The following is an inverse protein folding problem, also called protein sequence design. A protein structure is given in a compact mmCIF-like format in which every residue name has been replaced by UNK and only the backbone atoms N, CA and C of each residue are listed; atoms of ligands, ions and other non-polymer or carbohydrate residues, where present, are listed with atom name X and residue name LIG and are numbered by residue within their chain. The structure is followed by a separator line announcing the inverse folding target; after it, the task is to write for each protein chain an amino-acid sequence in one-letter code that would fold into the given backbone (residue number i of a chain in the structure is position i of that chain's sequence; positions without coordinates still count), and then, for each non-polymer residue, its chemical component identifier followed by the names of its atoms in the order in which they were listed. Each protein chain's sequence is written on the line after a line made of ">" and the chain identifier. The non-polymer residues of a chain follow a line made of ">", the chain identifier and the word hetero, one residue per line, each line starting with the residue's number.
data_IF_874929059949
#
_entry.id   IF_874929059949
#
_cell.length_a   1.000
_cell.length_b   1.000
_cell.length_c   1.000
_cell.angle_alpha   90.00
_cell.angle_beta   90.00
_cell.angle_gamma   90.00
#
_symmetry.space_group_name_H-M   'P 1'
#
loop_
_entity.id
_entity.type
_entity.pdbx_description
1 polymer ?
#
# COMPACT_ATOMS: atom_id res chain seq x y z
N UNK A 1 56.30 -18.15 -33.77
CA UNK A 1 56.18 -18.03 -32.34
C UNK A 1 54.42 -18.16 -31.69
N UNK A 2 55.20 -19.11 -31.08
CA UNK A 2 53.60 -20.29 -30.78
C UNK A 2 52.69 -19.41 -30.00
N UNK A 3 51.52 -19.82 -30.37
CA UNK A 3 50.47 -18.79 -29.33
C UNK A 3 50.13 -20.01 -28.20
N UNK A 4 50.18 -18.79 -27.36
CA UNK A 4 49.69 -19.61 -26.19
C UNK A 4 48.43 -19.61 -26.24
N UNK A 5 48.08 -21.36 -25.79
CA UNK A 5 46.59 -21.26 -24.85
C UNK A 5 45.95 -20.45 -23.99
N UNK A 6 45.28 -19.34 -24.25
CA UNK A 6 44.93 -18.49 -23.05
C UNK A 6 44.23 -19.64 -21.78
N UNK A 7 45.04 -19.08 -21.16
CA UNK A 7 44.89 -19.86 -19.46
C UNK A 7 43.52 -19.89 -19.05
N UNK A 8 42.55 -20.53 -19.53
CA UNK A 8 41.29 -20.04 -19.05
C UNK A 8 41.07 -20.85 -17.55
N UNK A 9 41.04 -19.17 -16.90
CA UNK A 9 41.06 -18.71 -15.58
C UNK A 9 39.36 -19.51 -15.13
N UNK A 10 38.57 -20.14 -15.74
CA UNK A 10 37.05 -20.47 -15.39
C UNK A 10 37.71 -20.71 -13.53
N UNK A 11 37.69 -19.82 -12.71
CA UNK A 11 36.97 -20.16 -11.35
C UNK A 11 35.52 -20.06 -11.85
N UNK A 12 35.18 -21.50 -12.03
CA UNK A 12 33.72 -21.75 -11.85
C UNK A 12 32.77 -21.64 -10.47
N UNK A 13 32.84 -20.67 -10.08
CA UNK A 13 31.93 -20.95 -9.06
C UNK A 13 30.38 -21.60 -9.54
N UNK A 14 29.91 -22.87 -9.76
CA UNK A 14 28.82 -23.27 -10.15
C UNK A 14 27.73 -22.48 -9.74
N UNK A 15 26.86 -21.76 -10.68
CA UNK A 15 25.81 -20.98 -10.46
C UNK A 15 24.50 -21.73 -10.17
N UNK A 16 23.84 -21.40 -9.39
CA UNK A 16 22.58 -22.17 -9.02
C UNK A 16 21.68 -21.35 -9.60
N UNK A 17 20.78 -22.55 -10.18
CA UNK A 17 19.61 -22.13 -10.79
C UNK A 17 18.26 -22.63 -9.66
N UNK A 18 17.33 -21.30 -9.41
CA UNK A 18 16.33 -21.92 -9.10
C UNK A 18 14.85 -21.56 -9.83
N UNK A 19 14.72 -22.64 -10.05
CA UNK A 19 12.91 -22.66 -11.00
C UNK A 19 11.99 -22.20 -10.60
N UNK A 20 11.89 -22.18 -9.27
CA UNK A 20 10.82 -21.24 -8.66
C UNK A 20 11.34 -20.03 -8.40
N UNK A 21 12.15 -19.45 -8.71
CA UNK A 21 12.08 -18.04 -8.52
C UNK A 21 12.80 -17.26 -9.52
N UNK A 22 13.49 -18.12 -10.17
CA UNK A 22 14.16 -17.70 -11.61
C UNK A 22 13.67 -17.84 -12.97
N UNK A 23 13.76 -16.87 -13.90
CA UNK A 23 13.40 -17.16 -15.01
C UNK A 23 14.84 -18.08 -15.94
N UNK A 24 14.56 -18.91 -16.87
CA UNK A 24 15.15 -19.99 -17.74
C UNK A 24 16.04 -18.86 -18.07
N UNK A 25 15.06 -17.96 -18.95
CA UNK A 25 16.11 -16.52 -19.95
C UNK A 25 16.48 -15.70 -19.04
N UNK A 26 16.76 -15.71 -18.18
CA UNK A 26 17.69 -14.56 -16.90
C UNK A 26 19.02 -15.50 -16.78
N UNK A 27 18.75 -17.04 -16.33
CA UNK A 27 19.89 -17.87 -16.24
C UNK A 27 20.77 -18.40 -17.10
N UNK A 28 19.92 -18.25 -18.48
CA UNK A 28 21.12 -17.75 -19.68
C UNK A 28 21.81 -17.09 -19.83
N UNK A 29 20.94 -15.78 -20.05
CA UNK A 29 21.24 -14.38 -19.95
C UNK A 29 22.75 -14.12 -19.21
N UNK A 30 22.93 -15.06 -17.88
CA UNK A 30 24.07 -14.54 -17.34
C UNK A 30 25.06 -15.60 -17.64
N UNK A 31 24.66 -16.95 -18.17
CA UNK A 31 26.02 -17.39 -18.84
C UNK A 31 26.43 -16.84 -20.09
N UNK A 32 25.42 -16.00 -21.30
CA UNK A 32 26.10 -16.04 -22.48
C UNK A 32 26.51 -14.60 -21.53
N UNK A 33 26.20 -13.80 -20.74
CA UNK A 33 27.34 -12.33 -20.10
C UNK A 33 28.88 -13.34 -19.34
N UNK A 34 28.60 -14.28 -18.90
CA UNK A 34 29.31 -14.98 -18.33
C UNK A 34 30.81 -15.71 -20.04
N UNK A 35 30.00 -15.78 -20.90
CA UNK A 35 30.98 -16.01 -21.92
C UNK A 35 31.34 -14.28 -22.54
N UNK A 36 30.67 -13.67 -22.66
CA UNK A 36 31.34 -12.67 -23.07
C UNK A 36 32.72 -11.86 -22.16
N UNK A 37 32.37 -11.65 -20.57
CA UNK A 37 33.40 -11.44 -19.72
C UNK A 37 34.56 -12.34 -20.07
N UNK A 38 34.36 -13.18 -20.64
CA UNK A 38 35.93 -13.98 -20.54
C UNK A 38 36.11 -14.04 -22.20
N UNK A 39 35.98 -13.45 -23.17
CA UNK A 39 36.24 -13.32 -24.56
C UNK A 39 35.76 -14.93 -25.19
N UNK A 40 35.08 -15.58 -24.63
CA UNK A 40 33.94 -16.84 -25.41
C UNK A 40 32.65 -16.70 -25.96
N UNK A 41 32.68 -15.24 -26.48
CA UNK A 41 31.03 -14.68 -26.74
C UNK A 41 31.45 -15.40 -28.39
N UNK A 42 32.43 -15.56 -29.40
CA UNK A 42 32.42 -15.99 -30.60
C UNK A 42 32.93 -17.53 -30.28
N UNK A 43 33.11 -18.04 -29.41
CA UNK A 43 33.82 -19.73 -29.47
C UNK A 43 33.03 -20.19 -30.28
N UNK A 44 33.55 -21.72 -30.28
CA UNK A 44 32.95 -22.73 -31.06
C UNK A 44 31.47 -23.07 -30.27
N UNK A 45 30.82 -23.66 -30.52
CA UNK A 45 29.04 -24.24 -30.07
C UNK A 45 29.20 -25.63 -29.62
N UNK A 46 30.25 -26.42 -29.62
CA UNK A 46 31.01 -27.41 -28.84
C UNK A 46 31.67 -26.87 -28.05
N UNK A 47 32.55 -26.05 -27.72
CA UNK A 47 33.09 -25.38 -26.69
C UNK A 47 32.61 -24.44 -25.86
N UNK A 48 30.93 -24.21 -26.28
CA UNK A 48 30.15 -22.95 -25.89
C UNK A 48 29.09 -24.07 -24.43
N UNK A 49 28.82 -25.26 -25.67
CA UNK A 49 28.36 -26.28 -24.71
C UNK A 49 29.16 -27.55 -23.58
N UNK A 50 30.57 -27.06 -23.63
CA UNK A 50 31.67 -27.69 -22.83
C UNK A 50 31.57 -26.39 -21.66
N UNK A 51 31.38 -25.33 -22.03
CA UNK A 51 31.46 -24.02 -20.57
C UNK A 51 30.17 -24.04 -20.29
N UNK A 52 29.18 -24.61 -20.75
CA UNK A 52 27.85 -24.78 -20.34
C UNK A 52 27.86 -25.41 -19.18
N UNK A 53 27.89 -26.64 -19.78
CA UNK A 53 27.83 -27.88 -18.73
C UNK A 53 29.19 -28.09 -17.72
N UNK A 54 29.66 -27.20 -17.06
CA UNK A 54 30.70 -26.96 -16.38
C UNK A 54 30.38 -25.70 -15.01
N UNK A 55 29.41 -24.89 -15.57
CA UNK A 55 28.88 -23.20 -15.35
C UNK A 55 27.86 -24.27 -14.88
N UNK A 56 26.86 -24.71 -15.06
CA UNK A 56 25.48 -25.14 -14.43
C UNK A 56 25.51 -25.70 -12.82
N UNK A 57 24.65 -26.18 -12.56
CA UNK A 57 24.63 -26.96 -10.97
C UNK A 57 24.40 -28.15 -11.63
N UNK A 58 24.46 -29.02 -10.80
CA UNK A 58 24.27 -30.60 -11.20
C UNK A 58 23.05 -31.00 -11.50
N UNK A 59 21.72 -30.09 -10.79
CA UNK A 59 20.21 -30.23 -11.39
C UNK A 59 20.50 -30.12 -12.51
N UNK A 60 20.67 -28.51 -12.99
CA UNK A 60 20.49 -28.40 -14.45
C UNK A 60 21.35 -29.52 -15.68
N UNK A 61 22.65 -30.18 -14.91
CA UNK A 61 23.75 -31.24 -15.53
C UNK A 61 22.10 -32.03 -15.90
N UNK A 62 21.71 -32.69 -14.22
CA UNK A 62 20.99 -34.25 -14.62
C UNK A 62 20.00 -34.32 -15.44
N UNK A 63 19.08 -32.89 -15.53
CA UNK A 63 17.99 -32.32 -15.70
C UNK A 63 18.62 -32.74 -17.70
N UNK A 64 19.39 -31.89 -17.88
CA UNK A 64 20.05 -32.46 -19.25
C UNK A 64 20.40 -33.60 -20.06
N UNK A 65 20.54 -34.44 -19.03
CA UNK A 65 21.36 -35.58 -19.12
C UNK A 65 20.09 -36.66 -19.37
N UNK A 66 18.95 -36.15 -18.61
CA UNK A 66 17.72 -36.81 -18.86
C UNK A 66 17.03 -36.42 -20.04
N UNK A 67 17.12 -35.30 -20.48
CA UNK A 67 16.03 -34.87 -21.35
C UNK A 67 16.67 -35.14 -23.43
N UNK A 68 18.08 -34.93 -22.95
CA UNK A 68 19.07 -35.55 -24.20
C UNK A 68 18.89 -37.12 -24.43
N UNK A 69 17.98 -37.63 -23.27
CA UNK A 69 18.21 -39.52 -23.28
C UNK A 69 19.55 -39.86 -23.75
N UNK A 70 20.21 -39.71 -22.79
CA UNK A 70 21.66 -40.15 -22.27
C UNK A 70 22.59 -39.69 -23.26
N UNK A 71 22.71 -39.16 -24.09
CA UNK A 71 23.85 -38.75 -25.34
C UNK A 71 24.10 -37.48 -25.03
N UNK A 72 24.50 -36.71 -24.14
CA UNK A 72 24.68 -35.57 -24.21
C UNK A 72 26.14 -35.17 -24.57
N UNK A 73 27.20 -35.74 -24.64
CA UNK A 73 28.37 -35.44 -24.96
C UNK A 73 28.17 -35.50 -26.84
N UNK A 74 26.89 -36.42 -27.70
CA UNK A 74 26.77 -36.17 -29.23
C UNK A 74 25.80 -35.08 -29.35
N UNK A 75 25.28 -34.35 -28.39
CA UNK A 75 24.00 -33.69 -28.78
C UNK A 75 24.79 -32.69 -29.01
N UNK A 76 24.14 -31.49 -30.08
CA UNK A 76 24.45 -30.07 -30.14
C UNK A 76 24.46 -29.19 -29.34
N UNK A 77 25.10 -27.83 -29.09
CA UNK A 77 24.36 -26.62 -28.35
C UNK A 77 23.01 -26.76 -28.45
N UNK A 78 22.53 -26.43 -29.92
CA UNK A 78 21.66 -25.78 -29.98
C UNK A 78 20.23 -26.74 -29.82
N UNK A 79 20.49 -28.14 -30.23
CA UNK A 79 19.51 -28.66 -29.50
C UNK A 79 19.22 -29.05 -28.30
N UNK A 80 20.41 -29.20 -27.39
CA UNK A 80 20.91 -28.62 -25.67
C UNK A 80 19.90 -27.50 -24.84
N UNK A 81 20.16 -26.29 -25.64
CA UNK A 81 19.31 -25.31 -25.84
C UNK A 81 17.73 -25.24 -25.60
N UNK A 82 17.30 -25.83 -27.09
CA UNK A 82 15.92 -26.14 -26.74
C UNK A 82 15.34 -27.02 -25.84
N UNK A 83 15.98 -28.05 -26.03
CA UNK A 83 15.19 -28.37 -24.71
C UNK A 83 15.09 -28.27 -23.35
N UNK A 84 16.01 -27.72 -22.71
CA UNK A 84 16.37 -27.49 -21.92
C UNK A 84 15.13 -25.91 -21.50
N UNK A 85 15.30 -25.15 -22.66
CA UNK A 85 14.17 -24.38 -23.27
C UNK A 85 13.08 -24.36 -22.91
N UNK A 86 12.20 -25.64 -23.20
CA UNK A 86 11.40 -26.29 -23.51
C UNK A 86 10.91 -26.72 -22.35
N UNK A 87 11.70 -27.46 -21.33
CA UNK A 87 11.75 -27.54 -19.95
C UNK A 87 11.71 -26.34 -18.61
N UNK A 88 12.29 -25.64 -19.03
CA UNK A 88 12.59 -24.77 -18.02
C UNK A 88 11.66 -22.93 -18.00
N UNK A 89 11.39 -22.98 -19.42
CA UNK A 89 11.16 -21.99 -19.60
C UNK A 89 9.66 -22.07 -20.98
N UNK A 90 8.97 -23.10 -20.70
CA UNK A 90 7.83 -23.62 -21.44
C UNK A 90 7.21 -21.81 -22.02
N UNK A 91 7.09 -21.51 -23.12
CA UNK A 91 6.14 -19.93 -23.47
C UNK A 91 4.89 -20.56 -23.30
N UNK A 92 4.04 -19.38 -22.07
CA UNK A 92 3.38 -20.02 -21.88
C UNK A 92 2.40 -19.19 -23.71
N UNK A 93 1.26 -19.86 -23.58
CA UNK A 93 0.14 -19.44 -24.23
C UNK A 93 0.14 -17.88 -24.70
N UNK A 94 0.45 -17.42 -25.94
CA UNK A 94 -0.01 -15.93 -25.86
C UNK A 94 -0.44 -15.68 -25.19
N UNK A 95 -2.62 -16.21 -25.13
CA UNK A 95 -3.31 -15.93 -24.46
C UNK A 95 -3.39 -15.61 -23.30
N UNK A 96 -2.13 -17.24 -22.79
CA UNK A 96 -2.73 -16.95 -20.96
C UNK A 96 -1.59 -15.73 -20.51
N UNK A 97 -0.82 -15.46 -21.56
CA UNK A 97 0.34 -14.59 -20.73
C UNK A 97 -0.23 -12.97 -21.26
N UNK A 98 -1.31 -12.87 -22.17
CA UNK A 98 -2.34 -11.45 -22.15
C UNK A 98 -3.31 -11.22 -21.43
N UNK A 99 -3.84 -12.50 -20.91
CA UNK A 99 -4.49 -12.47 -19.89
C UNK A 99 -3.95 -11.94 -18.25
N UNK A 100 -2.98 -12.69 -18.71
CA UNK A 100 -2.57 -12.42 -16.76
C UNK A 100 -1.69 -10.73 -16.84
N UNK A 101 -1.17 -10.57 -18.21
CA UNK A 101 -1.06 -8.58 -18.30
C UNK A 101 -2.38 -8.16 -18.32
N UNK A 102 -3.06 -8.33 -19.08
CA UNK A 102 -4.58 -7.82 -18.61
C UNK A 102 -5.78 -7.58 -17.29
N UNK A 103 -5.33 -8.59 -16.62
CA UNK A 103 -5.88 -9.09 -15.02
C UNK A 103 -4.96 -8.47 -13.75
N UNK A 104 -3.96 -7.49 -14.12
CA UNK A 104 -3.30 -7.27 -13.59
C UNK A 104 -3.75 -6.04 -13.04
N UNK A 105 -4.04 -5.85 -11.83
CA UNK A 105 -4.43 -4.16 -11.13
C UNK A 105 -3.47 -4.05 -10.02
N UNK A 106 -3.09 -2.76 -9.53
CA UNK A 106 -2.41 -1.73 -8.26
C UNK A 106 -3.00 -3.00 -6.67
N UNK A 107 -1.74 -3.56 -6.52
CA UNK A 107 -2.32 -4.31 -5.32
C UNK A 107 -2.31 -3.23 -4.25
N UNK A 108 -2.72 -3.34 -3.01
CA UNK A 108 -2.89 -2.77 -1.76
C UNK A 108 -1.48 -2.77 -1.07
N UNK A 109 -1.11 -0.77 -1.13
CA UNK A 109 -0.38 -0.67 -0.89
C UNK A 109 1.34 -0.54 -1.60
N UNK A 110 0.91 -1.64 -2.83
CA UNK A 110 1.94 -1.21 -3.93
C UNK A 110 2.00 0.13 -4.30
N UNK A 111 3.02 0.25 -4.54
CA UNK A 111 3.04 1.98 -5.28
C UNK A 111 3.51 1.53 -6.69
N UNK A 112 3.25 3.15 -7.19
CA UNK A 112 2.94 2.95 -8.95
C UNK A 112 4.53 2.47 -9.64
N UNK A 113 5.86 2.50 -9.59
CA UNK A 113 6.98 2.18 -9.58
C UNK A 113 7.07 0.54 -9.96
N UNK A 114 6.57 0.04 -9.04
CA UNK A 114 6.55 -1.73 -8.37
C UNK A 114 5.87 -1.88 -9.23
N UNK A 115 4.02 -1.54 -9.31
CA UNK A 115 3.16 -1.83 -10.32
C UNK A 115 3.34 -1.65 -11.92
N UNK A 116 4.50 -0.86 -12.01
CA UNK A 116 5.04 -0.31 -13.53
C UNK A 116 5.92 -1.60 -13.76
N UNK A 117 6.50 -2.28 -13.47
CA UNK A 117 7.98 -3.14 -13.07
C UNK A 117 7.53 -4.46 -13.17
N UNK A 118 6.42 -4.94 -12.55
CA UNK A 118 5.71 -5.77 -12.60
C UNK A 118 4.71 -6.20 -14.18
N UNK A 119 4.09 -4.69 -14.45
CA UNK A 119 3.54 -5.03 -15.92
C UNK A 119 4.30 -5.24 -16.86
N UNK A 120 5.66 -4.48 -16.68
CA UNK A 120 6.43 -4.84 -17.93
C UNK A 120 7.20 -5.92 -18.00
N UNK A 121 7.40 -6.84 -16.61
CA UNK A 121 7.99 -7.83 -16.73
C UNK A 121 6.65 -8.83 -17.14
N UNK A 122 5.57 -9.07 -17.46
CA UNK A 122 4.58 -9.59 -18.10
C UNK A 122 4.16 -9.04 -19.31
N UNK A 123 4.68 -8.02 -19.91
CA UNK A 123 4.41 -7.73 -21.14
C UNK A 123 5.78 -8.24 -21.69
N UNK A 124 6.64 -9.15 -21.26
CA UNK A 124 7.97 -9.44 -22.49
C UNK A 124 7.08 -10.80 -23.22
N UNK A 125 6.30 -11.44 -22.59
CA UNK A 125 5.50 -12.30 -22.97
C UNK A 125 4.86 -12.24 -24.13
N UNK A 126 3.57 -11.08 -23.95
CA UNK A 126 2.47 -10.56 -24.49
C UNK A 126 2.72 -10.68 -26.32
N UNK A 127 3.78 -10.65 -26.87
CA UNK A 127 3.74 -9.71 -28.51
C UNK A 127 3.34 -8.79 -28.45
N UNK A 128 3.38 -7.45 -27.66
CA UNK A 128 2.42 -6.51 -28.26
C UNK A 128 2.94 -5.79 -29.43
N UNK A 129 2.40 -5.55 -30.54
CA UNK A 129 3.44 -4.34 -31.09
C UNK A 129 3.42 -3.06 -31.12
N UNK A 130 2.53 -2.88 -29.90
CA UNK A 130 3.36 -1.04 -29.17
C UNK A 130 2.88 -1.48 -27.75
N UNK A 131 4.41 -1.91 -27.16
CA UNK A 131 3.98 -2.32 -25.65
C UNK A 131 3.98 -1.41 -24.48
N UNK A 132 4.43 -0.13 -24.59
CA UNK A 132 4.51 1.17 -24.42
C UNK A 132 2.88 1.42 -23.98
N UNK A 133 2.05 1.47 -24.98
CA UNK A 133 0.64 1.79 -25.37
C UNK A 133 -0.13 0.78 -24.24
N UNK A 134 0.19 0.19 -24.19
CA UNK A 134 -0.83 -1.37 -23.63
C UNK A 134 -0.46 -1.31 -21.93
N UNK A 135 0.91 -0.80 -21.99
CA UNK A 135 1.43 -0.52 -20.47
C UNK A 135 0.55 0.44 -19.89
N UNK A 136 0.83 1.85 -20.75
CA UNK A 136 0.20 2.75 -20.29
C UNK A 136 -1.34 2.75 -19.64
N UNK A 137 -2.29 1.84 -20.76
CA UNK A 137 -3.68 2.05 -20.72
C UNK A 137 -3.80 0.80 -19.69
N UNK A 138 -2.93 -0.11 -19.36
CA UNK A 138 -3.26 -1.53 -17.98
C UNK A 138 -2.64 -0.53 -17.19
N UNK A 139 -1.88 0.39 -16.81
CA UNK A 139 -1.42 1.64 -15.76
C UNK A 139 -2.74 2.16 -15.90
N UNK A 140 -3.44 3.10 -16.00
CA UNK A 140 -5.06 3.42 -16.22
C UNK A 140 -5.59 3.15 -15.68
N UNK A 141 -6.06 1.34 -16.24
CA UNK A 141 -6.75 0.95 -16.20
C UNK A 141 -7.08 -0.11 -14.52
N UNK A 142 -5.51 -0.01 -13.82
CA UNK A 142 -5.52 -0.85 -13.15
C UNK A 142 -5.17 0.02 -11.95
N UNK A 143 -5.04 1.11 -11.93
CA UNK A 143 -4.66 1.75 -11.10
C UNK A 143 -5.38 2.18 -10.04
N UNK A 144 -5.01 1.75 -8.44
CA UNK A 144 -6.13 2.08 -6.95
C UNK A 144 -6.24 3.19 -6.90
N UNK A 145 -5.83 4.36 -7.35
CA UNK A 145 -6.37 5.46 -6.71
C UNK A 145 -7.75 6.00 -7.86
N UNK A 146 -8.95 5.67 -7.31
CA UNK A 146 -9.97 5.92 -8.31
C UNK A 146 -10.08 7.51 -9.08
N UNK A 147 -9.34 8.55 -7.74
CA UNK A 147 -9.66 10.04 -8.65
C UNK A 147 -8.67 9.93 -9.27
N UNK A 148 -7.17 9.58 -9.04
CA UNK A 148 -6.15 9.88 -10.26
C UNK A 148 -6.59 9.34 -11.45
N UNK A 149 -7.04 8.24 -11.55
CA UNK A 149 -7.69 7.43 -12.40
C UNK A 149 -8.50 8.40 -13.57
N UNK A 150 -9.40 8.79 -12.71
CA UNK A 150 -10.92 9.74 -13.12
C UNK A 150 -10.27 10.79 -13.34
N UNK A 151 -9.68 11.76 -12.71
CA UNK A 151 -8.76 12.92 -13.96
C UNK A 151 -7.90 12.32 -15.10
N UNK A 152 -6.99 11.02 -14.95
CA UNK A 152 -6.44 11.29 -16.48
C UNK A 152 -7.28 10.85 -17.32
N UNK A 153 -8.53 9.68 -17.36
CA UNK A 153 -9.69 9.66 -18.22
C UNK A 153 -10.22 10.57 -19.11
N UNK A 154 -10.62 11.69 -18.00
CA UNK A 154 -11.25 12.95 -18.40
C UNK A 154 -10.24 14.17 -19.07
N UNK A 155 -9.53 13.50 -19.36
CA UNK A 155 -8.47 14.81 -20.39
C UNK A 155 -8.63 14.39 -21.80
N UNK A 156 -8.95 15.60 -22.63
CA UNK A 156 -9.08 15.49 -23.80
C UNK A 156 -8.19 15.24 -24.95
N UNK A 157 -6.69 15.06 -24.38
CA UNK A 157 -5.56 14.84 -24.95
C UNK A 157 -5.22 13.14 -24.48
N UNK A 158 -4.81 11.91 -24.90
CA UNK A 158 -4.55 10.82 -24.54
C UNK A 158 -3.14 11.28 -23.81
N UNK A 159 -2.53 11.06 -22.57
CA UNK A 159 -1.50 11.58 -21.92
C UNK A 159 -0.72 9.84 -22.59
N UNK A 160 0.40 10.81 -22.60
CA UNK A 160 1.58 9.17 -22.42
C UNK A 160 1.88 8.13 -21.35
N UNK A 161 2.50 8.03 -21.41
CA UNK A 161 2.89 6.44 -20.36
C UNK A 161 3.34 7.79 -19.22
N UNK A 162 4.42 8.29 -19.39
CA UNK A 162 5.26 9.09 -18.37
C UNK A 162 4.07 10.06 -18.00
N UNK A 163 3.07 10.71 -18.42
CA UNK A 163 2.46 11.55 -18.26
C UNK A 163 1.22 11.18 -17.22
N UNK A 164 1.35 9.61 -16.96
CA UNK A 164 0.54 8.99 -16.50
C UNK A 164 1.00 8.59 -15.36
N UNK A 165 2.21 7.97 -15.41
CA UNK A 165 3.02 7.87 -14.21
C UNK A 165 3.47 9.28 -13.21
N UNK A 166 3.47 10.33 -14.08
CA UNK A 166 3.82 11.62 -12.87
C UNK A 166 2.57 12.09 -12.30
N UNK A 167 1.39 11.68 -12.98
CA UNK A 167 0.13 12.52 -12.45
C UNK A 167 -0.12 10.94 -10.84
N UNK A 168 0.05 9.77 -11.52
CA UNK A 168 0.49 8.84 -9.89
C UNK A 168 1.10 8.97 -8.89
N UNK A 169 2.62 9.01 -9.38
CA UNK A 169 3.55 9.53 -8.27
C UNK A 169 2.94 10.93 -7.46
N UNK A 170 2.80 11.78 -8.29
CA UNK A 170 2.07 13.52 -7.42
C UNK A 170 0.99 12.88 -6.65
N UNK A 171 0.23 11.87 -6.84
CA UNK A 171 -0.83 11.22 -5.94
C UNK A 171 -0.69 10.57 -4.77
N UNK A 172 0.46 9.72 -5.04
CA UNK A 172 0.85 8.74 -3.92
C UNK A 172 1.45 10.04 -2.88
N UNK A 173 2.36 10.77 -3.62
CA UNK A 173 3.22 11.77 -2.55
C UNK A 173 2.33 12.58 -2.16
N UNK A 174 0.80 13.13 -2.37
CA UNK A 174 0.17 14.46 -2.05
C UNK A 174 -0.70 13.21 -0.82
N UNK A 175 -0.88 12.62 -1.33
CA UNK A 175 -1.87 11.18 -0.03
C UNK A 175 -1.01 10.98 1.34
N UNK A 176 0.41 10.38 1.04
CA UNK A 176 1.20 10.22 2.33
C UNK A 176 1.59 11.71 3.04
N UNK A 177 1.22 12.85 2.22
CA UNK A 177 2.22 13.88 3.28
C UNK A 177 0.42 14.81 3.46
N UNK A 178 -0.44 14.12 2.97
CA UNK A 178 -1.63 14.56 3.79
C UNK A 178 -2.10 13.56 4.53
N UNK A 179 -2.10 12.06 4.63
CA UNK A 179 -1.68 11.41 5.99
C UNK A 179 -0.97 11.92 7.09
N UNK A 180 0.39 12.30 6.66
CA UNK A 180 1.09 12.99 7.90
C UNK A 180 0.63 14.33 8.22
N UNK A 181 0.04 15.03 7.23
CA UNK A 181 -0.80 16.25 7.88
C UNK A 181 -1.87 16.03 8.97
N UNK A 182 -2.80 14.96 8.81
CA UNK A 182 -3.68 14.45 9.07
C UNK A 182 -3.40 13.44 10.00
N UNK A 183 -2.53 13.59 10.82
CA UNK A 183 -2.78 12.51 11.79
C UNK A 183 -3.48 12.34 12.78
N UNK A 184 -3.24 12.08 14.09
CA UNK A 184 -4.74 11.39 14.82
C UNK A 184 -5.04 12.50 15.56
N UNK A 185 -5.31 13.98 15.04
CA UNK A 185 -5.89 14.86 15.78
C UNK A 185 -6.48 15.82 14.42
N UNK A 186 -7.81 15.47 14.52
CA UNK A 186 -8.59 16.68 14.04
C UNK A 186 -9.87 16.26 13.34
N UNK A 187 -11.07 15.72 14.43
CA UNK A 187 -12.36 16.31 14.19
C UNK A 187 -12.31 17.88 14.71
N UNK A 188 -13.02 18.59 13.55
CA UNK A 188 -13.32 19.56 13.71
C UNK A 188 -13.49 20.69 12.76
N UNK A 189 -14.47 20.07 11.96
CA UNK A 189 -15.43 21.34 11.11
C UNK A 189 -15.60 22.45 11.71
N UNK A 190 -15.28 23.39 11.22
CA UNK A 190 -16.41 24.80 11.11
C UNK A 190 -16.14 25.94 10.64
N UNK A 191 -16.11 26.30 8.92
CA UNK A 191 -16.37 27.77 8.55
C UNK A 191 -15.62 28.58 8.55
N UNK A 192 -15.80 29.54 7.62
CA UNK A 192 -15.64 30.92 6.57
C UNK A 192 -15.71 32.15 7.92
N UNK A 193 -14.32 32.74 7.61
CA UNK A 193 -14.28 33.61 7.33
C UNK A 193 -13.40 34.57 6.32
N UNK A 194 -14.38 35.47 5.75
CA UNK A 194 -13.79 36.31 4.17
C UNK A 194 -12.71 37.72 5.48
N UNK A 195 -11.47 37.81 4.48
CA UNK A 195 -11.16 39.31 4.34
C UNK A 195 -9.98 39.00 3.34
N UNK A 196 -10.38 40.17 2.41
CA UNK A 196 -9.47 40.39 1.59
C UNK A 196 -8.31 41.43 2.35
N UNK A 197 -7.10 41.52 1.62
CA UNK A 197 -7.26 42.41 -0.01
C UNK A 197 -5.16 42.58 0.61
N UNK A 198 -4.77 42.21 -0.99
CA UNK A 198 -3.53 42.98 -1.56
C UNK A 198 -1.98 42.62 -1.68
N UNK A 199 -1.18 41.76 -2.20
CA UNK A 199 -0.28 42.53 -2.66
C UNK A 199 1.27 41.76 -2.45
N UNK A 200 2.61 42.01 -2.67
CA UNK A 200 3.21 41.45 -4.56
C UNK A 200 4.21 40.83 -3.36
N UNK A 201 4.48 39.64 -4.77
CA UNK A 201 5.75 39.46 -5.09
C UNK A 201 7.32 39.22 -4.38
N UNK A 202 7.33 38.06 -4.62
CA UNK A 202 8.82 37.65 -4.76
C UNK A 202 9.94 37.84 -4.12
N UNK A 203 10.56 36.71 -2.81
CA UNK A 203 12.18 36.50 -3.33
C UNK A 203 12.44 34.72 -3.07
N UNK A 204 13.67 34.44 -3.04
CA UNK A 204 13.93 33.23 -3.14
C UNK A 204 14.77 33.35 -1.66
N UNK A 205 15.48 31.90 -1.36
CA UNK A 205 16.61 31.74 -0.79
C UNK A 205 16.37 31.41 0.80
N UNK A 206 16.86 29.73 1.08
CA UNK A 206 18.07 29.18 1.82
C UNK A 206 17.56 29.32 3.05
N UNK A 207 17.87 27.98 3.19
CA UNK A 207 18.58 26.89 4.38
C UNK A 207 19.04 27.86 5.74
N UNK A 208 18.79 26.41 6.96
CA UNK A 208 19.35 26.83 8.45
C UNK A 208 18.51 27.57 9.22
N UNK A 209 17.66 26.63 10.17
CA UNK A 209 18.66 26.53 11.50
C UNK A 209 18.20 25.58 12.13
N UNK A 210 19.06 25.03 12.94
CA UNK A 210 18.32 23.49 13.64
C UNK A 210 18.13 24.24 15.07
N UNK A 211 17.61 23.02 15.85
CA UNK A 211 17.55 23.35 17.29
C UNK A 211 17.08 24.68 17.86
N UNK A 212 15.60 24.46 18.38
CA UNK A 212 15.05 25.14 19.63
C UNK A 212 13.86 24.00 20.14
N UNK A 213 14.59 22.62 20.19
CA UNK A 213 13.59 22.11 21.09
C UNK A 213 13.82 22.03 22.61
N UNK A 214 13.05 22.84 23.46
CA UNK A 214 12.76 22.05 24.61
C UNK A 214 12.10 23.57 25.90
N UNK A 215 11.49 23.21 26.27
CA UNK A 215 10.57 24.23 27.35
C UNK A 215 9.49 25.35 26.88
N UNK A 216 8.58 24.71 26.59
CA UNK A 216 7.18 25.42 27.04
C UNK A 216 6.34 24.86 27.99
N UNK A 217 6.50 25.40 29.09
CA UNK A 217 5.34 24.97 30.09
C UNK A 217 4.11 25.34 29.87
N UNK A 218 3.48 24.60 29.67
CA UNK A 218 2.18 24.60 29.74
C UNK A 218 1.22 25.04 30.36
N UNK A 219 0.99 26.31 31.15
CA UNK A 219 0.05 26.88 31.90
C UNK A 219 -1.73 26.80 31.15
N UNK A 220 -2.38 26.38 31.41
CA UNK A 220 -3.45 26.42 30.50
C UNK A 220 -4.11 27.75 30.78
N UNK A 221 -3.77 28.57 29.46
CA UNK A 221 -4.13 30.23 29.14
C UNK A 221 -6.02 30.10 28.97
N UNK A 222 -6.54 28.88 29.23
CA UNK A 222 -8.32 28.89 29.08
C UNK A 222 -8.67 28.39 30.49
N UNK A 223 -9.53 28.96 30.50
CA UNK A 223 -10.31 29.07 31.66
C UNK A 223 -11.16 27.88 31.22
N UNK A 224 -11.58 26.68 32.78
CA UNK A 224 -11.73 25.43 32.59
C UNK A 224 -13.66 25.66 32.15
N UNK A 225 -13.98 24.73 30.92
CA UNK A 225 -15.54 24.74 30.61
C UNK A 225 -16.47 24.37 31.61
N UNK A 226 -15.95 23.70 32.31
CA UNK A 226 -16.89 23.49 33.75
C UNK A 226 -16.96 24.13 34.86
N UNK A 227 -15.90 24.99 35.24
CA UNK A 227 -16.12 25.79 36.29
C UNK A 227 -15.78 27.21 36.06
N UNK A 228 -14.75 27.63 35.27
CA UNK A 228 -14.37 28.51 34.28
C UNK A 228 -12.90 29.39 35.46
N UNK A 229 -12.01 27.76 35.93
CA UNK A 229 -11.24 27.92 36.83
C UNK A 229 -10.03 27.64 36.07
N UNK A 230 -9.00 28.23 36.01
CA UNK A 230 -7.54 27.70 35.52
C UNK A 230 -6.67 26.77 36.11
N UNK A 231 -7.69 25.22 35.31
CA UNK A 231 -6.95 24.00 35.17
C UNK A 231 -6.99 23.31 34.46
N UNK A 232 -6.75 22.04 33.85
CA UNK A 232 -7.28 21.58 33.47
C UNK A 232 -8.62 20.59 33.03
N UNK A 233 -9.58 20.73 31.91
CA UNK A 233 -10.87 19.87 32.78
C UNK A 233 -10.72 18.59 32.93
N UNK A 234 -9.65 17.36 33.02
CA UNK A 234 -9.58 16.28 33.74
C UNK A 234 -9.17 16.69 34.83
N UNK A 235 -8.75 17.53 35.78
CA UNK A 235 -8.84 17.91 37.35
C UNK A 235 -9.93 18.85 37.82
N UNK A 236 -10.63 19.09 37.20
CA UNK A 236 -11.83 20.09 37.05
C UNK A 236 -12.65 18.99 38.42
N UNK A 237 -12.87 19.83 39.91
CA UNK A 237 -13.60 19.46 40.99
C UNK A 237 -15.15 19.37 40.18
N UNK A 238 -15.66 19.93 39.23
CA UNK A 238 -17.07 19.83 38.92
C UNK A 238 -17.03 18.82 37.67
N UNK A 239 -16.55 18.25 36.68
CA UNK A 239 -16.47 17.47 36.04
C UNK A 239 -17.23 16.51 35.49
N UNK A 240 -18.04 16.16 36.32
CA UNK A 240 -19.29 15.43 36.51
C UNK A 240 -20.52 16.37 37.01
N UNK A 241 -20.72 17.60 37.47
CA UNK A 241 -21.58 18.35 38.17
C UNK A 241 -22.85 18.52 36.96
N UNK A 242 -23.85 18.46 37.67
CA UNK A 242 -25.36 18.43 36.32
C UNK A 242 -25.54 19.89 37.21
N UNK A 243 -25.83 20.73 35.70
CA UNK A 243 -25.53 22.34 35.86
C UNK A 243 -26.72 22.48 36.33
N UNK A 244 -27.36 23.28 37.26
CA UNK A 244 -28.23 23.61 37.82
C UNK A 244 -29.47 24.52 36.66
N UNK A 245 -29.13 25.29 35.80
CA UNK A 245 -29.69 25.84 34.67
C UNK A 245 -30.34 25.39 33.75
N UNK A 246 -29.46 24.67 33.43
CA UNK A 246 -30.19 23.07 31.75
C UNK A 246 -30.57 22.21 32.21
N UNK A 247 -29.94 21.30 33.12
CA UNK A 247 -29.93 20.00 33.53
C UNK A 247 -28.73 18.84 33.06
N UNK A 248 -28.16 19.48 32.27
CA UNK A 248 -27.02 19.16 31.70
C UNK A 248 -25.49 18.56 32.52
N UNK A 249 -25.18 17.25 32.69
CA UNK A 249 -24.00 17.39 32.81
C UNK A 249 -22.65 17.69 32.86
N UNK A 250 -21.54 17.67 32.80
CA UNK A 250 -20.34 18.28 32.31
C UNK A 250 -19.92 19.74 32.96
N UNK A 251 -20.78 20.96 33.29
CA UNK A 251 -20.50 22.11 33.93
C UNK A 251 -21.55 22.57 35.38
N UNK A 252 -21.17 23.91 35.73
CA UNK A 252 -21.60 24.55 36.57
C UNK A 252 -22.60 25.45 36.45
N UNK A 253 -23.72 26.21 36.83
CA UNK A 253 -24.81 26.85 36.34
C UNK A 253 -23.83 28.50 36.02
N UNK A 254 -22.85 28.80 36.45
CA UNK A 254 -21.89 29.83 36.19
C UNK A 254 -21.23 29.86 34.91
N UNK A 255 -20.83 28.91 34.26
CA UNK A 255 -20.19 28.80 32.91
C UNK A 255 -21.06 28.11 31.82
N UNK A 256 -22.93 28.11 31.84
CA UNK A 256 -23.29 27.55 31.84
C UNK A 256 -23.88 28.69 30.31
N UNK A 257 -24.08 28.02 28.84
CA UNK A 257 -24.04 28.97 27.92
C UNK A 257 -25.66 28.42 27.12
N UNK A 258 -26.28 27.43 27.70
CA UNK A 258 -27.80 27.21 27.21
C UNK A 258 -28.07 28.33 27.52
N UNK A 259 -28.74 29.08 26.03
CA UNK A 259 -29.96 30.27 26.08
C UNK A 259 -31.38 29.55 26.80
N UNK A 260 -32.08 30.01 27.93
CA UNK A 260 -33.39 30.08 28.50
C UNK A 260 -34.27 29.43 27.45
N UNK A 261 -35.04 28.46 27.82
CA UNK A 261 -36.26 28.48 27.15
C UNK A 261 -37.39 29.36 27.49
N UNK A 262 -37.72 30.34 26.03
CA UNK A 262 -38.52 31.25 26.24
C UNK A 262 -40.17 31.41 26.90
N UNK A 263 -40.12 31.07 27.90
CA UNK A 263 -41.75 30.73 28.64
C UNK A 263 -42.09 32.07 28.51
N UNK A 264 -43.35 32.23 27.75
CA UNK A 264 -44.69 32.83 27.67
C UNK A 264 -44.81 32.77 28.97
N UNK A 265 -44.60 33.52 29.79
CA UNK A 265 -45.45 34.50 30.79
C UNK A 265 -44.77 35.64 31.86
N UNK A 266 -44.88 36.78 31.01
CA UNK A 266 -44.28 37.65 31.97
C UNK A 266 -44.26 37.45 33.98
N UNK A 267 -43.32 37.60 34.64
CA UNK A 267 -43.37 38.19 35.21
C UNK A 267 -41.53 38.11 36.17
N UNK A 268 -41.58 39.87 36.61
CA UNK A 268 -40.18 39.99 37.04
C UNK A 268 -40.83 39.78 38.77
N UNK A 269 -39.73 38.98 39.18
CA UNK A 269 -38.77 39.26 40.74
C UNK A 269 -37.80 38.85 40.66
N UNK A 270 -36.48 39.73 40.67
CA UNK A 270 -36.62 40.30 42.07
C UNK A 270 -35.32 39.24 43.04
N UNK A 271 -34.04 39.92 43.08
CA UNK A 271 -33.29 39.06 43.96
C UNK A 271 -33.23 39.29 45.57
N UNK A 272 -33.56 38.43 46.31
CA UNK A 272 -32.61 38.46 47.06
C UNK A 272 -31.58 37.31 47.94
N UNK A 273 -30.17 37.08 48.44
CA UNK A 273 -30.38 36.77 49.83
C UNK A 273 -29.25 35.47 49.19
N UNK A 274 -28.03 35.67 49.86
CA UNK A 274 -27.02 34.33 50.57
C UNK A 274 -27.65 33.76 52.28
N UNK A 275 -27.86 32.88 51.58
CA UNK A 275 -27.70 31.76 53.27
C UNK A 275 -27.14 30.56 53.17
N UNK A 276 -26.37 30.21 54.17
CA UNK A 276 -25.33 28.86 54.51
C UNK A 276 -26.26 27.51 54.73
N UNK A 277 -25.97 26.69 54.24
CA UNK A 277 -26.62 25.08 54.84
C UNK A 277 -27.26 24.67 54.67
N UNK A 278 -27.26 23.33 54.33
CA UNK A 278 -27.22 22.08 54.72
C UNK A 278 -27.46 20.90 53.50
N UNK A 279 -26.72 19.73 53.73
CA UNK A 279 -26.86 18.45 52.76
C UNK A 279 -28.00 17.56 53.54
N UNK A 280 -28.85 17.37 52.60
CA UNK A 280 -28.72 15.47 53.04
C UNK A 280 -28.56 14.83 51.51
N UNK A 281 -27.72 13.47 52.09
CA UNK A 281 -28.31 12.18 52.23
C UNK A 281 -28.33 11.36 51.00
N UNK A 282 -27.55 10.84 50.26
CA UNK A 282 -27.17 9.58 49.55
C UNK A 282 -29.00 8.82 49.86
N UNK A 283 -29.35 8.30 48.26
CA UNK A 283 -30.35 7.08 48.18
C UNK A 283 -30.08 7.02 47.11
N UNK A 284 -29.87 5.07 47.42
CA UNK A 284 -29.41 4.00 46.54
C UNK A 284 -30.47 3.89 45.44
N UNK A 285 -30.11 3.27 44.49
CA UNK A 285 -30.47 2.76 42.83
C UNK A 285 -31.70 1.71 43.64
N UNK A 286 -32.50 1.34 43.12
CA UNK A 286 -33.06 -0.01 42.33
C UNK A 286 -34.03 0.34 41.09
N UNK A 287 -33.43 -0.74 40.10
CA UNK A 287 -33.60 -1.86 40.21
C UNK A 287 -34.74 -2.65 39.06
N UNK A 288 -34.62 -2.65 37.91
CA UNK A 288 -35.36 -3.49 37.16
C UNK A 288 -34.54 -4.29 35.93
N UNK A 289 -34.89 -5.53 36.13
CA UNK A 289 -34.37 -6.63 35.42
C UNK A 289 -35.37 -7.23 34.27
N UNK A 290 -35.16 -8.14 33.55
CA UNK A 290 -36.03 -8.63 32.95
C UNK A 290 -35.35 -8.42 30.92
N UNK A 291 -35.60 -9.15 30.33
CA UNK A 291 -35.44 -11.12 29.92
C UNK A 291 -34.46 -11.05 28.87
N UNK A 292 -34.12 -12.24 28.91
CA UNK A 292 -33.21 -13.12 28.16
C UNK A 292 -34.30 -13.93 27.48
N UNK A 293 -34.28 -13.59 26.03
CA UNK A 293 -34.88 -15.33 25.20
C UNK A 293 -33.38 -15.76 24.39
N UNK A 294 -32.93 -16.53 24.65
CA UNK A 294 -32.04 -17.59 23.56
C UNK A 294 -32.83 -18.48 23.12
N UNK A 295 -32.55 -18.56 21.52
CA UNK A 295 -33.23 -20.10 20.99
C UNK A 295 -31.84 -20.33 20.10
N UNK A 296 -31.37 -21.60 20.17
CA UNK A 296 -30.58 -21.90 19.59
C UNK A 296 -31.38 -22.85 18.25
N UNK A 297 -30.86 -23.00 16.95
CA UNK A 297 -31.31 -24.45 16.04
C UNK A 297 -30.09 -24.39 14.34
N UNK A 298 -29.37 -25.51 15.16
CA UNK A 298 -28.94 -26.61 14.47
C UNK A 298 -30.15 -27.48 13.93
N UNK A 299 -29.82 -28.34 12.73
CA UNK A 299 -29.00 -28.83 11.68
C UNK A 299 -29.98 -28.68 10.47
N UNK A 300 -29.25 -29.21 9.46
CA UNK A 300 -29.54 -30.26 8.48
C UNK A 300 -28.63 -30.09 6.79
N UNK A 301 -27.87 -31.46 7.25
CA UNK A 301 -27.03 -32.00 5.72
C UNK A 301 -27.63 -32.88 4.84
N UNK A 302 -28.36 -32.07 3.77
CA UNK A 302 -28.82 -33.53 2.83
C UNK A 302 -27.67 -33.17 1.58
N UNK A 303 -27.43 -34.97 1.84
CA UNK A 303 -26.86 -35.97 1.28
C UNK A 303 -27.29 -36.05 -0.31
N UNK A 304 -27.06 -35.81 -1.25
CA UNK A 304 -27.78 -36.58 -2.52
C UNK A 304 -26.44 -37.30 -3.38
N UNK A 305 -26.36 -39.02 -3.53
CA UNK A 305 -25.98 -39.31 -4.05
C UNK A 305 -26.64 -40.36 -5.29
N UNK A 306 -25.97 -40.23 -6.59
CA UNK A 306 -26.23 -40.95 -7.49
C UNK A 306 -24.89 -40.92 -8.79
N UNK A 307 -23.99 -41.64 -8.94
CA UNK A 307 -24.63 -43.30 -9.72
C UNK A 307 -24.10 -43.43 -10.82
N UNK A 308 -23.09 -44.21 -11.02
CA UNK A 308 -22.06 -44.47 -12.01
C UNK A 308 -22.59 -44.64 -13.64
N UNK A 309 -21.48 -44.35 -14.54
CA UNK A 309 -21.64 -45.15 -16.00
C UNK A 309 -20.87 -44.78 -16.52
N UNK A 310 -19.41 -46.02 -16.74
CA UNK A 310 -18.66 -45.69 -18.21
C UNK A 310 -19.48 -46.16 -19.34
N UNK A 311 -18.84 -45.77 -20.13
CA UNK A 311 -18.43 -46.36 -21.71
C UNK A 311 -17.41 -45.75 -22.48
#
# INVERSE_FOLDING_TARGET
>A
MADQPGNLNLRTVSVKFNPATEKWSSYIGRFNLHLEVNGLKDAPESQKKAIFLTYCDTDVYEMAEALVKGDLEGTSWLNLQQVLKKHYGPTPALLAARYEFYSRNQLDGEDINTFLAELRKLAIQCQFNDTEDMIRDRVVLGLKDAVTQKKILAREKTADLEEVLNAARAAESSNNSSARIRGPSRIHATEAIKNRVVSSEESEDEEEVYEIRTSRNIQPNRECNGCGGKHLRSDCRFKEAVCRRCERRDHIAKVCRAALPHNKDGRRTGSPGKQYGRQPEFRRSQGAKYKKQNGDRQEEISQTGIGYTRT
#
